data_IF_539858316242
#
_entry.id   IF_539858316242
#
_cell.length_a   1.000
_cell.length_b   1.000
_cell.length_c   1.000
_cell.angle_alpha   90.00
_cell.angle_beta   90.00
_cell.angle_gamma   90.00
#
_symmetry.space_group_name_H-M   'P 1'
#
loop_
_entity.id
_entity.type
_entity.pdbx_description
1 polymer ?
#
# COMPACT_ATOMS: atom_id res chain seq x y z
N UNK A 1 12.75 -32.03 32.97
CA UNK A 1 11.90 -31.29 32.10
C UNK A 1 11.95 -29.79 32.82
N UNK A 2 12.07 -29.75 34.13
CA UNK A 2 11.98 -28.40 34.76
C UNK A 2 12.36 -26.81 34.76
N UNK A 3 13.65 -27.02 33.86
CA UNK A 3 14.45 -25.98 33.66
C UNK A 3 13.89 -24.72 33.24
N UNK A 4 13.09 -24.79 32.25
CA UNK A 4 12.41 -24.12 31.35
C UNK A 4 11.40 -22.67 32.11
N UNK A 5 10.87 -23.45 33.07
CA UNK A 5 9.59 -22.50 33.81
C UNK A 5 10.10 -21.54 35.03
N UNK A 6 11.44 -21.77 35.49
CA UNK A 6 11.69 -20.86 36.08
C UNK A 6 13.25 -20.25 35.64
N UNK A 7 13.30 -19.91 34.89
CA UNK A 7 14.08 -18.80 33.95
C UNK A 7 13.10 -17.89 33.21
N UNK A 8 11.56 -18.06 33.38
CA UNK A 8 10.69 -17.19 32.60
C UNK A 8 10.50 -16.22 33.60
N UNK A 9 9.63 -16.49 35.11
CA UNK A 9 9.40 -16.22 36.12
C UNK A 9 10.84 -15.15 37.06
N UNK A 10 11.54 -15.64 36.66
CA UNK A 10 13.39 -14.88 37.10
C UNK A 10 13.21 -13.52 35.87
N UNK A 11 13.14 -13.70 34.66
CA UNK A 11 13.36 -12.81 33.76
C UNK A 11 12.06 -11.82 33.80
N UNK A 12 10.49 -12.04 34.13
CA UNK A 12 9.77 -11.26 34.29
C UNK A 12 9.80 -10.17 35.51
N UNK A 13 10.40 -10.92 36.91
CA UNK A 13 10.51 -10.30 37.94
C UNK A 13 11.58 -9.11 37.57
N UNK A 14 12.95 -9.65 37.16
CA UNK A 14 14.04 -8.52 36.94
C UNK A 14 13.33 -7.50 35.89
N UNK A 15 12.24 -7.81 34.98
CA UNK A 15 12.16 -6.63 34.30
C UNK A 15 10.85 -5.91 34.52
N UNK A 16 10.02 -6.24 36.14
CA UNK A 16 9.28 -5.26 37.08
C UNK A 16 9.95 -4.79 37.63
N UNK A 17 11.04 -4.95 38.52
CA UNK A 17 11.91 -4.28 38.91
C UNK A 17 12.95 -3.16 38.63
N UNK A 18 13.61 -3.19 37.37
CA UNK A 18 14.18 -2.39 36.45
C UNK A 18 13.24 -1.29 35.64
N UNK A 19 12.30 -1.24 35.00
CA UNK A 19 11.47 -0.66 34.60
C UNK A 19 10.22 -0.67 34.29
N UNK A 20 10.18 -0.29 35.64
CA UNK A 20 8.58 -0.05 35.97
C UNK A 20 7.63 1.38 35.54
N UNK A 21 8.71 1.66 34.52
CA UNK A 21 7.88 3.50 33.04
C UNK A 21 7.05 2.71 32.18
N UNK A 22 7.53 0.99 31.72
CA UNK A 22 7.60 0.56 30.42
C UNK A 22 5.72 0.40 30.23
N UNK A 23 5.29 0.68 29.32
CA UNK A 23 4.17 0.82 28.81
C UNK A 23 3.18 -0.95 29.13
N UNK A 24 2.11 -0.95 29.70
CA UNK A 24 1.57 -1.82 30.35
C UNK A 24 0.75 -2.65 29.26
N UNK A 25 0.75 -3.28 29.05
CA UNK A 25 -0.35 -4.13 28.03
C UNK A 25 -1.70 -4.57 28.52
N UNK A 26 -2.12 -3.88 29.95
CA UNK A 26 -3.36 -4.42 30.24
C UNK A 26 -4.57 -3.66 29.68
N UNK A 27 -4.72 -2.82 28.78
CA UNK A 27 -5.45 -1.89 27.85
C UNK A 27 -5.31 -2.15 26.34
N UNK A 28 -4.40 -2.70 25.79
CA UNK A 28 -4.42 -2.92 24.75
C UNK A 28 -5.57 -4.46 23.61
N UNK A 29 -5.30 -5.15 24.80
CA UNK A 29 -6.15 -6.14 24.22
C UNK A 29 -7.10 -6.80 25.42
N UNK A 30 -8.48 -5.92 25.58
CA UNK A 30 -9.27 -6.29 26.49
C UNK A 30 -10.21 -8.07 25.82
N UNK A 31 -10.25 -7.73 24.67
CA UNK A 31 -10.68 -8.89 24.00
C UNK A 31 -9.92 -9.94 23.02
N UNK A 32 -9.70 -11.10 23.38
CA UNK A 32 -9.04 -11.85 22.84
C UNK A 32 -9.71 -12.19 21.16
N UNK A 33 -9.07 -12.16 19.90
CA UNK A 33 -9.12 -12.06 18.88
C UNK A 33 -10.35 -13.00 18.25
N UNK A 34 -10.28 -14.58 18.69
CA UNK A 34 -11.16 -15.35 18.48
C UNK A 34 -12.44 -15.61 19.46
N UNK A 35 -12.80 -14.30 20.38
CA UNK A 35 -13.97 -14.20 21.14
C UNK A 35 -14.53 -12.80 20.57
N UNK A 36 -15.24 -12.77 19.69
CA UNK A 36 -15.93 -10.97 19.13
C UNK A 36 -16.92 -10.87 19.59
N UNK A 37 -17.43 -10.26 19.82
CA UNK A 37 -18.46 -9.49 20.40
C UNK A 37 -19.58 -9.67 19.24
N UNK A 38 -19.64 -9.41 17.96
CA UNK A 38 -20.04 -9.03 17.42
C UNK A 38 -19.78 -10.21 15.84
N UNK A 39 -20.68 -10.06 14.89
CA UNK A 39 -20.91 -11.34 13.79
C UNK A 39 -20.43 -10.23 12.64
N UNK A 40 -18.86 -10.61 12.50
CA UNK A 40 -18.57 -9.57 11.16
C UNK A 40 -19.38 -9.98 9.85
N UNK A 41 -19.77 -9.22 9.01
CA UNK A 41 -20.59 -9.57 7.85
C UNK A 41 -18.93 -8.91 6.75
N UNK A 42 -18.59 -9.73 5.77
CA UNK A 42 -17.18 -8.72 5.22
C UNK A 42 -18.32 -8.90 3.64
N UNK A 43 -18.30 -7.87 3.01
CA UNK A 43 -18.91 -7.84 1.83
C UNK A 43 -17.88 -8.90 0.77
N UNK A 44 -18.70 -9.15 -0.20
CA UNK A 44 -17.66 -9.97 -1.10
C UNK A 44 -17.82 -9.38 -2.73
N UNK A 45 -19.11 -9.36 -3.18
CA UNK A 45 -19.21 -8.67 -4.11
C UNK A 45 -20.35 -6.93 -4.24
N UNK A 46 -19.79 -6.22 -5.12
CA UNK A 46 -20.86 -5.02 -5.22
C UNK A 46 -22.18 -5.52 -5.50
N UNK A 47 -23.42 -5.16 -4.70
CA UNK A 47 -24.80 -5.13 -5.14
C UNK A 47 -25.68 -5.22 -6.20
N UNK A 48 -24.71 -4.56 -7.31
CA UNK A 48 -24.85 -4.56 -8.99
C UNK A 48 -24.85 -5.65 -9.73
N UNK A 49 -23.66 -6.13 -9.16
CA UNK A 49 -23.01 -7.68 -9.60
C UNK A 49 -23.63 -8.75 -8.86
N UNK A 50 -24.54 -9.19 -7.76
CA UNK A 50 -25.21 -9.89 -7.73
C UNK A 50 -26.05 -10.66 -7.88
N UNK A 51 -26.76 -9.87 -9.00
CA UNK A 51 -28.14 -10.04 -9.91
C UNK A 51 -27.58 -9.76 -11.09
N UNK A 52 -27.08 -9.41 -11.92
CA UNK A 52 -26.42 -8.51 -12.86
C UNK A 52 -25.11 -9.29 -13.09
N UNK A 53 -25.18 -10.86 -13.24
CA UNK A 53 -23.93 -11.53 -13.70
C UNK A 53 -22.72 -11.80 -14.75
N UNK A 54 -23.60 -10.89 -15.44
CA UNK A 54 -22.90 -10.58 -16.89
C UNK A 54 -21.02 -10.78 -16.80
N UNK A 55 -20.48 -11.72 -17.07
CA UNK A 55 -19.42 -11.00 -16.67
C UNK A 55 -18.64 -11.05 -18.11
N UNK A 56 -18.75 -11.02 -19.51
CA UNK A 56 -17.69 -10.68 -20.54
C UNK A 56 -17.96 -9.09 -20.72
N UNK A 57 -18.85 -8.11 -19.69
CA UNK A 57 -18.91 -6.59 -19.64
C UNK A 57 -17.89 -6.57 -18.75
N UNK A 58 -17.76 -7.18 -17.26
CA UNK A 58 -16.90 -7.14 -16.08
C UNK A 58 -15.59 -7.26 -16.54
N UNK A 59 -15.23 -8.09 -17.12
CA UNK A 59 -13.46 -9.05 -17.57
C UNK A 59 -12.50 -7.86 -18.12
N UNK A 60 -12.41 -7.55 -17.00
CA UNK A 60 -11.35 -6.65 -17.37
C UNK A 60 -9.73 -7.17 -17.67
N UNK A 61 -9.30 -8.50 -17.27
CA UNK A 61 -8.48 -9.36 -17.84
C UNK A 61 -8.66 -9.27 -19.44
N UNK A 62 -9.25 -9.77 -20.22
CA UNK A 62 -9.40 -9.68 -21.35
C UNK A 62 -10.35 -8.00 -22.10
N UNK A 63 -10.98 -7.60 -21.61
CA UNK A 63 -10.82 -6.11 -22.23
C UNK A 63 -10.05 -5.70 -22.75
N UNK A 64 -8.96 -6.05 -22.90
CA UNK A 64 -7.59 -5.41 -23.21
C UNK A 64 -7.97 -5.47 -25.13
N UNK A 65 -7.42 -3.88 -25.78
CA UNK A 65 -7.22 -3.61 -26.95
C UNK A 65 -6.30 -4.98 -27.35
N UNK A 66 -6.24 -4.98 -28.82
CA UNK A 66 -5.57 -5.84 -29.09
C UNK A 66 -3.96 -5.66 -29.74
N UNK A 67 -3.15 -6.65 -29.46
CA UNK A 67 -1.85 -6.08 -29.81
C UNK A 67 -1.87 -5.57 -31.06
N UNK A 68 -1.13 -4.12 -31.42
CA UNK A 68 -0.70 -3.74 -33.22
C UNK A 68 0.21 -3.60 -33.11
N UNK A 69 0.52 -4.72 -34.24
CA UNK A 69 2.61 -4.68 -34.53
C UNK A 69 2.15 -4.06 -36.10
N UNK A 70 2.87 -2.88 -36.10
CA UNK A 70 3.52 -2.02 -37.33
C UNK A 70 4.81 -2.03 -38.35
N UNK A 71 5.33 -2.83 -38.95
CA UNK A 71 6.78 -2.79 -39.40
C UNK A 71 7.12 -1.13 -40.08
N UNK A 72 7.98 -0.74 -39.83
CA UNK A 72 9.19 0.17 -39.95
C UNK A 72 10.09 0.25 -41.16
N UNK A 73 9.79 0.90 -42.17
CA UNK A 73 10.88 0.59 -43.58
C UNK A 73 11.64 1.69 -43.08
N UNK A 74 12.82 1.88 -43.99
CA UNK A 74 13.67 3.12 -43.95
C UNK A 74 12.97 4.23 -44.44
N UNK A 75 12.33 3.99 -45.42
CA UNK A 75 11.31 5.10 -46.20
C UNK A 75 10.71 6.15 -45.03
N UNK A 76 9.98 4.91 -44.27
CA UNK A 76 8.94 6.09 -43.42
C UNK A 76 9.42 6.31 -41.99
N UNK A 77 11.24 5.77 -41.77
CA UNK A 77 11.28 6.56 -40.77
C UNK A 77 12.31 7.63 -41.53
N UNK A 78 12.85 7.94 -42.78
CA UNK A 78 13.15 9.19 -43.17
C UNK A 78 11.93 9.96 -43.45
N UNK A 79 11.07 9.87 -43.67
CA UNK A 79 10.02 10.73 -43.42
C UNK A 79 9.47 11.27 -41.92
N UNK A 80 9.18 10.59 -41.01
CA UNK A 80 9.36 10.86 -39.75
C UNK A 80 10.16 12.03 -38.88
N UNK A 81 12.00 11.44 -39.55
CA UNK A 81 12.56 12.33 -39.23
C UNK A 81 13.02 13.67 -39.73
N UNK A 82 11.86 13.93 -41.22
CA UNK A 82 11.73 15.36 -41.95
C UNK A 82 10.49 16.01 -41.54
N UNK A 83 9.33 15.20 -41.13
CA UNK A 83 8.31 16.02 -40.38
C UNK A 83 8.23 16.20 -38.97
N UNK A 84 9.44 15.42 -38.10
CA UNK A 84 9.36 15.91 -37.23
C UNK A 84 10.32 17.52 -36.55
N UNK A 85 9.66 18.29 -35.78
CA UNK A 85 10.65 19.49 -35.23
C UNK A 85 10.25 19.34 -33.86
N UNK A 86 10.96 19.63 -33.13
CA UNK A 86 11.00 19.58 -31.71
C UNK A 86 10.63 21.24 -30.70
N UNK A 87 9.39 21.42 -30.30
CA UNK A 87 8.98 22.54 -29.03
C UNK A 87 9.49 21.85 -27.79
N UNK A 88 9.90 23.26 -26.96
CA UNK A 88 10.40 22.44 -25.38
C UNK A 88 9.08 21.69 -25.05
N UNK A 89 7.24 21.96 -25.36
CA UNK A 89 7.05 20.56 -24.73
C UNK A 89 7.02 19.41 -25.34
N UNK A 90 7.61 19.01 -26.08
CA UNK A 90 7.89 17.69 -26.56
C UNK A 90 8.73 16.83 -25.90
N UNK A 91 9.76 17.57 -24.81
CA UNK A 91 11.08 16.83 -24.17
C UNK A 91 10.10 16.16 -23.23
N UNK A 92 10.68 15.42 -22.40
CA UNK A 92 10.03 14.51 -21.08
C UNK A 92 10.12 15.57 -20.18
N UNK A 93 9.10 16.10 -19.74
CA UNK A 93 9.19 16.70 -18.04
C UNK A 93 9.81 15.95 -17.31
N UNK A 94 10.70 16.48 -16.25
CA UNK A 94 11.61 16.52 -15.17
C UNK A 94 10.47 16.60 -14.32
N UNK A 95 11.32 15.07 -13.50
CA UNK A 95 10.47 14.88 -11.96
C UNK A 95 11.52 15.54 -11.39
N UNK A 96 11.51 16.85 -11.06
CA UNK A 96 11.92 17.88 -9.82
C UNK A 96 11.30 17.77 -8.32
N UNK A 97 12.12 17.43 -7.59
CA UNK A 97 11.87 17.26 -6.20
C UNK A 97 12.27 18.14 -5.45
N UNK A 98 11.02 19.52 -4.91
CA UNK A 98 11.66 20.45 -3.84
C UNK A 98 12.48 20.26 -2.94
N UNK A 99 13.19 21.48 -2.74
CA UNK A 99 14.10 21.79 -1.22
C UNK A 99 13.10 21.82 -0.53
N UNK A 100 13.14 20.80 0.72
CA UNK A 100 12.24 21.10 1.74
C UNK A 100 13.42 21.10 2.96
N UNK A 101 13.36 22.03 4.25
CA UNK A 101 13.65 21.95 5.42
C UNK A 101 12.99 21.16 6.45
N UNK A 102 13.21 19.67 6.74
CA UNK A 102 12.66 18.98 7.99
C UNK A 102 12.44 19.58 9.51
N UNK A 103 11.88 20.03 9.86
CA UNK A 103 11.26 20.59 10.80
C UNK A 103 10.89 19.36 12.00
N UNK A 104 10.68 19.13 13.14
CA UNK A 104 10.41 17.40 13.69
C UNK A 104 8.59 17.64 13.82
N UNK A 105 8.12 19.41 14.53
CA UNK A 105 6.37 18.97 14.78
C UNK A 105 6.03 20.41 13.58
N UNK A 106 6.73 20.48 12.48
CA UNK A 106 6.13 21.50 11.85
C UNK A 106 4.48 21.22 11.08
N UNK A 107 4.78 20.14 10.84
CA UNK A 107 3.16 19.27 10.40
C UNK A 107 2.34 18.85 11.80
N UNK A 108 1.45 19.65 11.55
CA UNK A 108 0.17 19.88 12.90
C UNK A 108 1.08 19.49 14.16
N UNK A 109 2.22 19.94 14.57
CA UNK A 109 2.28 20.03 15.77
C UNK A 109 3.13 18.83 16.18
N UNK A 110 3.24 17.81 15.22
CA UNK A 110 4.13 16.55 15.31
C UNK A 110 2.64 15.08 15.49
N UNK A 111 1.74 15.78 15.40
CA UNK A 111 0.60 15.03 15.06
C UNK A 111 -0.47 14.88 14.04
N UNK A 112 -0.30 13.62 13.42
CA UNK A 112 -1.17 13.17 12.20
C UNK A 112 -2.88 13.16 12.48
N UNK A 113 -3.46 13.70 12.05
CA UNK A 113 -4.90 13.81 12.20
C UNK A 113 -4.93 12.39 11.60
#
# INVERSE_FOLDING_TARGET
MASKASSSISQTLKRYIKKPWEPKATEYRIRCPATTLQKPIVPTSDPETVFDIKYYARDQRRNRSPIRRTVLKKADVEKMMKENTFDVNDFPKVYLTAKFEEDENAVSGGYQK
#
